data_IF_173417920677
#
_entry.id   IF_173417920677
#
_cell.length_a   1.000
_cell.length_b   1.000
_cell.length_c   1.000
_cell.angle_alpha   90.00
_cell.angle_beta   90.00
_cell.angle_gamma   90.00
#
_symmetry.space_group_name_H-M   'P 1'
#
loop_
_entity.id
_entity.type
_entity.pdbx_description
1 polymer ?
#
# COMPACT_ATOMS: atom_id res chain seq x y z
N UNK A 1 -34.50 13.28 54.38
CA UNK A 1 -35.33 13.68 53.08
C UNK A 1 -34.50 14.43 51.94
N UNK A 2 -33.27 14.30 52.14
CA UNK A 2 -32.67 15.66 50.43
C UNK A 2 -32.53 14.57 49.55
N UNK A 3 -32.26 13.23 50.15
CA UNK A 3 -31.62 12.15 48.70
C UNK A 3 -33.01 12.07 48.05
N UNK A 4 -33.91 12.35 47.99
CA UNK A 4 -35.56 11.87 47.10
C UNK A 4 -35.54 12.98 46.15
N UNK A 5 -34.77 14.31 46.47
CA UNK A 5 -34.56 15.07 45.43
C UNK A 5 -33.75 15.27 44.46
N UNK A 6 -32.85 14.39 44.89
CA UNK A 6 -31.44 14.74 43.84
C UNK A 6 -31.49 13.65 42.78
N UNK A 7 -32.70 12.44 43.12
CA UNK A 7 -33.13 11.46 42.01
C UNK A 7 -33.40 11.75 40.82
N UNK A 8 -34.83 12.63 40.71
CA UNK A 8 -35.21 12.82 40.14
C UNK A 8 -33.71 14.00 38.53
N UNK A 9 -33.41 14.53 39.53
CA UNK A 9 -31.99 15.62 39.06
C UNK A 9 -31.04 14.63 38.14
N UNK A 10 -30.93 13.44 39.22
CA UNK A 10 -29.48 12.93 38.18
C UNK A 10 -29.99 11.89 37.56
N UNK A 11 -31.25 11.63 37.43
CA UNK A 11 -32.47 10.64 36.53
C UNK A 11 -32.25 11.72 35.26
N UNK A 12 -32.15 12.92 35.24
CA UNK A 12 -32.01 13.91 33.81
C UNK A 12 -30.87 14.06 33.06
N UNK A 13 -29.62 13.54 34.37
CA UNK A 13 -28.42 13.48 34.02
C UNK A 13 -28.21 12.51 33.02
N UNK A 14 -28.81 10.99 33.30
CA UNK A 14 -28.67 9.51 32.89
C UNK A 14 -29.28 9.83 31.35
N UNK A 15 -29.94 11.02 30.66
CA UNK A 15 -30.81 11.00 29.93
C UNK A 15 -29.44 11.77 28.91
N UNK A 16 -28.70 10.54 28.68
CA UNK A 16 -28.06 11.26 26.97
C UNK A 16 -28.89 11.98 25.79
N UNK A 17 -28.28 12.95 25.93
CA UNK A 17 -29.51 13.67 24.52
C UNK A 17 -29.18 12.98 23.77
N UNK A 18 -29.90 12.04 23.09
CA UNK A 18 -29.62 11.54 21.75
C UNK A 18 -29.49 12.63 21.18
N UNK A 19 -28.08 12.64 20.61
CA UNK A 19 -27.67 13.92 19.41
C UNK A 19 -28.21 13.52 18.49
N UNK A 20 -29.44 13.51 17.96
CA UNK A 20 -29.84 13.24 17.18
C UNK A 20 -29.43 14.02 15.77
N UNK A 21 -27.98 13.04 15.20
CA UNK A 21 -27.72 13.34 13.91
C UNK A 21 -28.25 13.63 12.59
N UNK A 22 -29.51 14.43 13.07
CA UNK A 22 -30.61 14.55 12.27
C UNK A 22 -30.10 15.74 11.29
N UNK A 23 -29.60 16.00 10.14
CA UNK A 23 -29.51 17.00 8.99
C UNK A 23 -27.54 17.27 8.96
N UNK A 24 -27.13 16.54 8.93
CA UNK A 24 -25.57 16.93 8.15
C UNK A 24 -25.26 15.52 7.01
N UNK A 25 -25.96 14.75 7.02
CA UNK A 25 -25.62 13.36 6.35
C UNK A 25 -25.61 13.27 4.97
N UNK A 26 -26.21 14.01 4.05
CA UNK A 26 -25.95 13.79 2.83
C UNK A 26 -24.87 14.29 2.14
N UNK A 27 -23.90 15.57 2.53
CA UNK A 27 -23.10 15.87 1.76
C UNK A 27 -21.73 14.68 1.80
N UNK A 28 -21.77 13.83 2.69
CA UNK A 28 -20.46 13.05 3.26
C UNK A 28 -21.15 11.55 3.13
N UNK A 29 -22.42 11.77 2.71
CA UNK A 29 -22.58 9.75 2.64
C UNK A 29 -21.98 9.16 1.70
N UNK A 30 -21.20 9.51 0.61
CA UNK A 30 -20.96 9.21 -0.86
C UNK A 30 -18.71 8.97 -0.37
N UNK A 31 -18.68 9.73 0.34
CA UNK A 31 -17.39 9.99 0.72
C UNK A 31 -17.76 8.33 1.66
N UNK A 32 -18.51 8.19 2.82
CA UNK A 32 -18.55 7.21 3.85
C UNK A 32 -18.78 5.82 3.29
N UNK A 33 -19.43 5.93 2.35
CA UNK A 33 -19.82 4.21 1.33
C UNK A 33 -18.73 4.02 0.58
N UNK A 34 -17.56 5.00 -0.21
CA UNK A 34 -16.86 4.93 -0.37
C UNK A 34 -15.83 4.46 0.37
N UNK A 35 -15.45 5.04 1.81
CA UNK A 35 -14.65 4.29 2.63
C UNK A 35 -15.42 3.09 3.63
N UNK A 36 -16.10 2.95 3.93
CA UNK A 36 -16.75 1.43 4.40
C UNK A 36 -16.80 0.25 3.29
N UNK A 37 -16.52 0.63 1.84
CA UNK A 37 -16.56 -0.32 1.05
C UNK A 37 -15.16 -0.73 0.48
N UNK A 38 -14.29 0.69 0.88
CA UNK A 38 -12.53 0.38 1.18
C UNK A 38 -12.10 -0.89 2.04
N UNK A 39 -12.79 0.00 3.23
CA UNK A 39 -12.43 -0.76 4.01
C UNK A 39 -12.55 -2.35 4.22
N UNK A 40 -13.61 -2.39 4.14
CA UNK A 40 -14.37 -3.85 3.44
C UNK A 40 -13.92 -5.03 2.85
N UNK A 41 -13.16 -4.48 1.72
CA UNK A 41 -12.35 -5.11 1.03
C UNK A 41 -10.85 -4.95 0.61
N UNK A 42 -10.38 -4.71 2.03
CA UNK A 42 -9.06 -4.17 1.99
C UNK A 42 -8.56 -5.61 2.71
N UNK A 43 -7.58 -6.48 2.43
CA UNK A 43 -7.05 -7.13 2.57
C UNK A 43 -5.23 -6.73 3.34
N UNK A 44 -5.21 -7.11 4.48
CA UNK A 44 -3.93 -6.32 5.03
C UNK A 44 -2.46 -7.36 4.34
N UNK A 45 -1.76 -7.47 4.29
CA UNK A 45 -0.46 -8.14 3.90
C UNK A 45 0.37 -7.90 5.25
N UNK A 46 0.51 -9.61 5.72
CA UNK A 46 1.03 -9.84 6.89
C UNK A 46 2.42 -10.29 6.71
N UNK A 47 2.97 -10.25 5.64
CA UNK A 47 3.86 -10.88 5.41
C UNK A 47 5.40 -10.08 5.79
N UNK A 48 6.05 -10.52 6.22
CA UNK A 48 7.71 -9.46 6.65
C UNK A 48 8.54 -10.11 5.19
N UNK A 49 8.26 -10.36 3.88
CA UNK A 49 8.85 -10.18 2.91
C UNK A 49 8.41 -9.38 1.94
N UNK A 50 8.84 -9.19 0.20
CA UNK A 50 7.73 -8.40 -0.15
C UNK A 50 7.16 -9.07 -1.21
N UNK A 51 6.17 -10.01 -0.70
CA UNK A 51 5.28 -11.36 -1.30
C UNK A 51 4.23 -10.20 -1.90
N UNK A 52 4.00 -8.90 -0.93
CA UNK A 52 2.73 -8.49 -0.76
C UNK A 52 2.49 -7.83 -1.95
N UNK A 53 4.19 -7.13 -3.01
CA UNK A 53 4.09 -6.54 -4.25
C UNK A 53 4.18 -7.66 -5.43
N UNK A 54 4.30 -9.09 -5.27
CA UNK A 54 4.12 -9.40 -6.20
C UNK A 54 3.44 -9.98 -7.70
N UNK A 55 2.35 -9.20 -6.89
CA UNK A 55 1.11 -8.95 -8.66
C UNK A 55 1.71 -8.14 -9.20
N UNK A 56 2.65 -6.78 -8.50
CA UNK A 56 3.15 -5.76 -9.62
C UNK A 56 4.20 -6.26 -10.50
N UNK A 57 5.05 -6.51 -9.53
CA UNK A 57 6.13 -7.70 -10.52
C UNK A 57 5.69 -8.64 -11.57
N UNK A 58 4.93 -9.35 -11.32
CA UNK A 58 4.14 -9.51 -12.66
C UNK A 58 3.42 -9.42 -13.69
N UNK A 59 2.47 -8.36 -13.48
CA UNK A 59 1.94 -6.95 -13.97
C UNK A 59 2.67 -6.81 -14.51
N UNK A 60 4.09 -6.32 -14.38
CA UNK A 60 5.33 -5.90 -15.30
C UNK A 60 5.97 -6.17 -15.61
N UNK A 61 5.75 -7.43 -15.45
CA UNK A 61 6.90 -8.57 -16.43
C UNK A 61 6.05 -9.44 -17.71
N UNK A 62 4.67 -9.15 -17.41
CA UNK A 62 3.75 -9.59 -18.60
C UNK A 62 4.52 -9.16 -19.89
N UNK A 63 4.44 -8.50 -20.17
CA UNK A 63 5.00 -8.00 -21.43
C UNK A 63 6.14 -8.67 -22.24
N UNK A 64 6.94 -8.57 -21.26
CA UNK A 64 7.98 -9.64 -21.50
C UNK A 64 7.90 -11.17 -21.67
N UNK A 65 7.07 -11.81 -21.33
CA UNK A 65 6.68 -13.11 -21.29
C UNK A 65 7.02 -14.10 -22.23
N UNK A 66 7.56 -13.91 -23.21
CA UNK A 66 7.95 -14.11 -24.63
C UNK A 66 9.67 -13.95 -24.49
N UNK A 67 9.95 -13.54 -23.00
CA UNK A 67 11.76 -13.24 -23.30
C UNK A 67 11.91 -12.34 -23.49
N UNK A 68 13.39 -11.74 -23.48
CA UNK A 68 14.14 -10.74 -23.99
C UNK A 68 15.04 -11.08 -24.51
N UNK A 69 15.00 -10.56 -26.63
CA UNK A 69 16.19 -10.48 -27.08
C UNK A 69 18.01 -9.64 -27.04
N UNK A 70 18.53 -10.39 -27.56
CA UNK A 70 19.38 -9.46 -27.41
C UNK A 70 19.20 -8.06 -27.99
N UNK A 71 18.32 -8.33 -29.41
CA UNK A 71 18.22 -7.19 -30.09
C UNK A 71 17.35 -5.76 -29.33
N UNK A 72 15.91 -6.41 -28.22
CA UNK A 72 15.54 -5.44 -27.77
C UNK A 72 16.65 -4.51 -26.99
N UNK A 73 17.24 -5.74 -25.72
CA UNK A 73 18.19 -5.04 -24.61
C UNK A 73 19.36 -4.23 -25.43
N UNK A 74 19.80 -4.00 -26.67
CA UNK A 74 20.81 -3.51 -27.97
C UNK A 74 19.65 -1.80 -27.59
N UNK A 75 18.89 -2.05 -28.17
CA UNK A 75 17.85 -1.18 -28.76
C UNK A 75 17.70 -0.10 -27.73
N UNK A 76 17.49 -0.54 -26.32
CA UNK A 76 17.06 0.45 -25.17
C UNK A 76 18.36 0.85 -24.85
N UNK A 77 19.49 0.51 -24.77
CA UNK A 77 20.78 0.68 -24.68
C UNK A 77 21.18 1.95 -25.75
N UNK A 78 21.04 1.97 -27.10
CA UNK A 78 21.03 2.68 -27.69
C UNK A 78 20.53 4.03 -27.91
N UNK A 79 19.02 3.62 -27.57
CA UNK A 79 17.78 5.22 -27.02
C UNK A 79 18.46 5.71 -26.03
N UNK A 80 19.56 5.02 -25.22
CA UNK A 80 19.57 5.85 -23.80
C UNK A 80 18.51 6.10 -22.96
N UNK A 81 17.74 5.41 -22.80
CA UNK A 81 16.23 5.10 -21.99
C UNK A 81 16.61 4.79 -20.44
N UNK A 82 17.65 4.79 -19.97
CA UNK A 82 17.92 4.34 -18.51
C UNK A 82 19.60 4.47 -18.41
N UNK A 83 20.13 4.08 -17.51
CA UNK A 83 21.62 3.42 -17.15
C UNK A 83 21.42 1.94 -17.30
N UNK A 84 22.44 1.43 -18.15
CA UNK A 84 22.75 0.06 -18.38
C UNK A 84 23.67 -0.71 -17.35
N UNK A 85 22.88 -1.88 -16.40
CA UNK A 85 23.54 -2.51 -15.88
C UNK A 85 24.13 -3.67 -16.78
N UNK A 86 25.32 -4.67 -15.99
CA UNK A 86 25.44 -6.09 -16.06
C UNK A 86 25.70 -6.75 -14.81
N UNK A 87 25.07 -7.84 -15.06
CA UNK A 87 25.57 -8.57 -13.64
C UNK A 87 26.30 -10.08 -14.25
N UNK A 88 27.55 -10.20 -14.01
CA UNK A 88 28.49 -11.02 -14.61
C UNK A 88 29.40 -11.62 -13.24
N UNK A 89 29.39 -12.94 -13.22
CA UNK A 89 30.22 -13.91 -12.16
C UNK A 89 29.85 -13.51 -10.88
N UNK A 90 28.77 -13.42 -10.18
CA UNK A 90 28.15 -13.70 -9.19
C UNK A 90 28.43 -14.94 -8.03
N UNK A 91 29.27 -14.97 -7.23
CA UNK A 91 29.98 -16.08 -6.05
C UNK A 91 28.55 -16.04 -5.12
N UNK A 92 27.33 -15.84 -5.42
CA UNK A 92 26.56 -15.84 -4.32
C UNK A 92 25.78 -16.88 -3.95
N UNK A 93 25.74 -17.51 -3.09
CA UNK A 93 25.01 -18.51 -2.45
C UNK A 93 23.35 -18.14 -2.02
N UNK A 94 22.70 -18.19 -2.88
CA UNK A 94 21.22 -17.83 -2.43
C UNK A 94 20.68 -17.80 -1.22
N UNK A 95 19.97 -17.33 0.08
CA UNK A 95 19.28 -17.81 1.09
C UNK A 95 18.94 -16.31 1.10
N UNK A 96 18.56 -15.24 0.80
CA UNK A 96 17.72 -13.88 1.29
C UNK A 96 17.25 -13.58 0.45
N UNK A 97 15.52 -13.60 0.44
CA UNK A 97 14.66 -12.87 -0.61
C UNK A 97 14.82 -11.43 -0.12
N UNK A 98 15.56 -10.52 0.00
CA UNK A 98 16.39 -9.41 0.29
C UNK A 98 15.39 -8.02 -1.53
N UNK A 99 14.64 -7.57 -0.78
CA UNK A 99 13.84 -6.90 -1.71
C UNK A 99 15.05 -5.67 -2.36
N UNK A 100 14.93 -5.70 -3.26
CA UNK A 100 15.92 -4.49 -4.42
C UNK A 100 15.09 -3.41 -3.89
N UNK A 101 15.87 -2.23 -3.06
CA UNK A 101 15.15 -0.75 -3.12
C UNK A 101 15.65 -0.08 -3.96
N UNK A 102 15.09 0.36 -5.32
CA UNK A 102 16.21 1.18 -6.36
C UNK A 102 15.90 2.89 -5.82
N UNK A 103 17.30 3.40 -4.89
CA UNK A 103 17.29 4.26 -4.45
C UNK A 103 18.79 4.54 -4.91
N UNK A 104 18.82 5.09 -6.23
CA UNK A 104 20.02 5.63 -6.60
C UNK A 104 21.22 5.09 -6.40
N UNK A 105 21.44 3.86 -7.34
CA UNK A 105 22.82 3.16 -7.29
C UNK A 105 24.09 4.60 -7.84
N UNK A 106 24.79 5.16 -7.22
CA UNK A 106 26.06 5.55 -7.41
C UNK A 106 26.72 4.93 -8.76
N UNK A 107 26.97 5.52 -8.90
CA UNK A 107 27.96 4.83 -10.72
C UNK A 107 29.35 4.34 -10.28
N UNK A 108 29.59 3.61 -9.23
CA UNK A 108 30.85 2.95 -8.62
C UNK A 108 30.93 1.41 -8.69
N UNK A 109 29.95 1.09 -10.07
CA UNK A 109 30.53 -0.09 -10.47
C UNK A 109 30.91 0.09 -11.78
N UNK A 110 31.82 0.73 -12.01
CA UNK A 110 32.23 0.89 -13.21
C UNK A 110 34.00 1.11 -13.15
N UNK A 111 35.04 0.57 -12.51
CA UNK A 111 36.25 0.48 -13.15
C UNK A 111 36.77 -1.06 -12.54
#
# INVERSE_FOLDING_TARGET
MELLLHIPVFLLLLIEPEISLADKGSGWQKYLTQISEATRNYQPCSQENCSCHISVLKEDLKPFSSGITKDLMMDTVRRGVGTHYQIINTNYTENQSVCFQPGAVESSILS
#
